data_IF_641760988970
#
_entry.id   IF_641760988970
#
_cell.length_a   1.000
_cell.length_b   1.000
_cell.length_c   1.000
_cell.angle_alpha   90.00
_cell.angle_beta   90.00
_cell.angle_gamma   90.00
#
_symmetry.space_group_name_H-M   'P 1'
#
loop_
_entity.id
_entity.type
_entity.pdbx_description
1 polymer ?
#
# COMPACT_ATOMS: atom_id res chain seq x y z
N UNK A 1 -18.17 2.80 15.24
CA UNK A 1 -17.15 2.74 15.41
C UNK A 1 -16.03 3.77 15.68
N UNK A 2 -15.94 4.89 15.13
CA UNK A 2 -15.71 6.28 15.24
C UNK A 2 -15.65 6.98 16.99
N UNK A 3 -17.02 6.56 17.11
CA UNK A 3 -17.44 6.93 18.38
C UNK A 3 -16.91 6.49 19.58
N UNK A 4 -16.93 4.77 19.47
CA UNK A 4 -15.93 3.88 19.96
C UNK A 4 -14.40 4.24 20.57
N UNK A 5 -13.98 4.66 19.65
CA UNK A 5 -12.69 5.70 19.49
C UNK A 5 -12.53 6.98 20.26
N UNK A 6 -13.20 7.40 19.48
CA UNK A 6 -12.74 8.88 19.80
C UNK A 6 -13.83 9.71 20.61
N UNK A 7 -14.86 9.41 21.25
CA UNK A 7 -15.30 9.11 22.48
C UNK A 7 -16.69 10.51 21.65
N UNK A 8 -16.85 10.58 20.93
CA UNK A 8 -17.72 11.81 20.11
C UNK A 8 -17.97 11.11 18.66
N UNK A 9 -19.33 11.72 18.40
CA UNK A 9 -19.70 11.69 16.89
C UNK A 9 -18.68 11.82 16.01
N UNK A 10 -18.87 10.91 14.67
CA UNK A 10 -18.31 11.47 13.25
C UNK A 10 -19.38 12.10 12.83
N UNK A 11 -18.64 13.94 12.67
CA UNK A 11 -19.42 14.43 11.71
C UNK A 11 -19.30 15.21 10.30
N UNK A 12 -19.38 13.98 9.56
CA UNK A 12 -19.90 13.63 8.11
C UNK A 12 -20.76 15.13 7.17
N UNK A 13 -21.49 15.36 7.90
CA UNK A 13 -21.86 16.91 6.95
C UNK A 13 -21.01 17.88 7.15
N UNK A 14 -20.72 17.87 8.20
CA UNK A 14 -19.52 19.10 8.54
C UNK A 14 -18.17 18.62 8.71
N UNK A 15 -17.39 18.29 8.35
CA UNK A 15 -15.93 17.72 8.38
C UNK A 15 -15.26 19.03 9.08
N UNK A 16 -15.13 18.73 9.88
CA UNK A 16 -13.58 20.06 10.81
C UNK A 16 -12.28 19.07 10.67
N UNK A 17 -12.17 18.47 11.31
CA UNK A 17 -10.85 17.49 11.51
C UNK A 17 -10.35 16.88 10.51
N UNK A 18 -9.22 16.20 10.55
CA UNK A 18 -8.36 15.49 9.55
C UNK A 18 -9.32 14.27 9.58
N UNK A 19 -9.53 13.65 10.29
CA UNK A 19 -10.18 12.24 10.56
C UNK A 19 -11.47 12.23 9.96
N UNK A 20 -12.34 13.28 10.24
CA UNK A 20 -13.45 13.34 9.72
C UNK A 20 -13.50 13.96 8.75
N UNK A 21 -12.32 14.09 7.85
CA UNK A 21 -12.22 14.72 6.50
C UNK A 21 -11.76 13.69 5.61
N UNK A 22 -11.38 12.39 6.37
CA UNK A 22 -10.63 11.10 5.30
C UNK A 22 -12.25 10.78 5.70
N UNK A 23 -13.10 10.44 6.60
CA UNK A 23 -13.67 9.50 6.19
C UNK A 23 -14.87 10.15 5.44
N UNK A 24 -14.71 11.59 5.75
CA UNK A 24 -15.73 12.09 4.73
C UNK A 24 -15.75 11.50 3.09
N UNK A 25 -14.39 11.53 2.63
CA UNK A 25 -13.70 11.32 1.25
C UNK A 25 -13.58 9.77 1.29
N UNK A 26 -13.69 8.76 2.16
CA UNK A 26 -13.62 7.36 1.85
C UNK A 26 -15.03 7.34 1.69
N UNK A 27 -16.31 8.08 2.17
CA UNK A 27 -17.47 7.46 2.06
C UNK A 27 -18.24 7.97 0.76
N UNK A 28 -17.55 9.18 0.46
CA UNK A 28 -18.28 10.29 -0.42
C UNK A 28 -17.65 10.02 -1.89
N UNK A 29 -16.46 10.28 -1.42
CA UNK A 29 -15.54 10.64 -2.84
C UNK A 29 -14.71 9.29 -3.05
N UNK A 30 -15.03 8.10 -3.50
CA UNK A 30 -14.83 7.03 -3.81
C UNK A 30 -14.98 6.78 -4.97
N UNK A 31 -14.18 6.83 -6.15
CA UNK A 31 -14.31 6.80 -7.80
C UNK A 31 -13.58 5.58 -8.17
N UNK A 32 -13.89 5.25 -9.40
CA UNK A 32 -13.19 4.42 -10.57
C UNK A 32 -11.90 5.07 -10.77
N UNK A 33 -11.41 6.12 -10.91
CA UNK A 33 -10.39 6.39 -11.18
C UNK A 33 -9.12 6.59 -9.62
N UNK A 34 -10.18 6.57 -8.69
CA UNK A 34 -9.25 6.25 -7.39
C UNK A 34 -8.78 4.63 -7.01
N UNK A 35 -10.31 4.11 -7.60
CA UNK A 35 -9.76 2.65 -7.62
C UNK A 35 -8.32 2.09 -8.27
N UNK A 36 -8.67 2.33 -9.41
CA UNK A 36 -7.73 2.95 -10.52
C UNK A 36 -6.25 2.72 -9.94
N UNK A 37 -6.13 4.08 -9.31
CA UNK A 37 -4.46 4.34 -8.77
C UNK A 37 -4.30 3.99 -7.43
N UNK A 38 -5.47 3.32 -7.00
CA UNK A 38 -5.17 2.16 -5.40
C UNK A 38 -4.96 0.70 -5.80
N UNK A 39 -5.35 0.20 -6.57
CA UNK A 39 -4.70 -0.76 -7.69
C UNK A 39 -3.53 -0.82 -7.94
N UNK A 40 -2.55 -2.43 -7.72
CA UNK A 40 -1.31 -2.11 -7.67
C UNK A 40 -0.94 -2.53 -9.22
N UNK A 41 -1.67 -3.10 -10.26
CA UNK A 41 -1.09 -2.70 -11.18
C UNK A 41 -1.73 -1.99 -12.39
N UNK A 42 -2.95 -1.56 -11.95
CA UNK A 42 -3.53 -0.70 -13.22
C UNK A 42 -2.76 0.91 -12.49
N UNK A 43 -2.23 1.19 -11.39
CA UNK A 43 -1.85 2.25 -11.57
C UNK A 43 -0.14 2.60 -12.13
N UNK A 44 0.47 1.63 -12.38
CA UNK A 44 1.59 1.77 -13.34
C UNK A 44 1.46 2.13 -14.22
N UNK A 45 0.43 1.95 -15.27
CA UNK A 45 0.12 2.88 -16.43
C UNK A 45 0.08 4.25 -16.04
N UNK A 46 -0.65 4.66 -15.30
CA UNK A 46 -0.29 6.24 -15.07
C UNK A 46 0.83 6.39 -14.54
N UNK A 47 1.29 5.46 -13.88
CA UNK A 47 3.11 5.88 -13.26
C UNK A 47 3.58 6.42 -14.55
N UNK A 48 3.99 5.05 -15.63
CA UNK A 48 4.58 5.32 -16.57
C UNK A 48 4.48 6.51 -17.08
N UNK A 49 3.17 6.76 -17.80
CA UNK A 49 2.42 8.14 -18.59
C UNK A 49 2.93 9.33 -17.66
N UNK A 50 3.45 9.53 -16.37
CA UNK A 50 3.18 10.87 -15.48
C UNK A 50 4.30 11.25 -14.68
N UNK A 51 5.17 9.97 -14.55
CA UNK A 51 6.24 10.43 -13.88
C UNK A 51 7.61 9.65 -14.48
N UNK A 52 7.06 8.41 -15.34
CA UNK A 52 8.20 7.53 -15.62
C UNK A 52 8.36 6.28 -15.59
N UNK A 53 8.75 5.56 -16.25
CA UNK A 53 8.84 3.89 -16.37
C UNK A 53 10.31 3.30 -14.80
N UNK A 54 10.90 4.07 -15.50
CA UNK A 54 11.78 3.97 -14.00
C UNK A 54 11.64 3.95 -12.61
N UNK A 55 10.61 4.43 -12.57
CA UNK A 55 9.83 4.79 -10.79
C UNK A 55 9.22 3.56 -10.83
N UNK A 56 8.97 2.88 -11.72
CA UNK A 56 7.96 1.93 -11.32
C UNK A 56 9.20 0.29 -10.58
N UNK A 57 9.02 -0.36 -10.04
CA UNK A 57 9.41 -1.46 -9.53
C UNK A 57 9.01 -2.73 -11.09
N UNK A 58 10.41 -3.43 -11.38
CA UNK A 58 10.24 -4.23 -12.37
C UNK A 58 9.19 -5.29 -11.85
N UNK A 59 7.92 -5.49 -12.62
CA UNK A 59 6.71 -6.41 -12.36
C UNK A 59 7.76 -7.50 -13.69
N UNK A 60 7.42 -9.09 -12.45
CA UNK A 60 7.19 -10.44 -12.99
C UNK A 60 6.49 -11.26 -13.21
N UNK A 61 5.41 -10.56 -13.14
CA UNK A 61 4.27 -11.79 -13.75
C UNK A 61 3.11 -11.19 -12.94
N UNK A 62 1.61 -11.10 -13.67
CA UNK A 62 0.67 -10.75 -13.04
C UNK A 62 -0.60 -11.79 -13.38
N UNK A 63 -1.21 -12.45 -12.46
CA UNK A 63 -2.08 -13.41 -12.73
C UNK A 63 -3.26 -13.33 -11.71
N UNK A 64 -4.85 -13.97 -12.70
CA UNK A 64 -6.23 -13.92 -11.60
C UNK A 64 -5.97 -15.40 -10.86
N UNK A 65 -5.05 -16.47 -10.79
CA UNK A 65 -5.28 -17.17 -10.13
C UNK A 65 -4.06 -17.71 -9.35
N UNK A 66 -3.94 -18.06 -8.30
CA UNK A 66 -3.02 -18.36 -7.55
C UNK A 66 -2.03 -19.97 -8.37
N UNK A 67 -3.17 -20.56 -9.11
CA UNK A 67 -2.40 -21.84 -9.57
C UNK A 67 -1.76 -21.33 -10.70
N UNK A 68 -2.08 -20.46 -11.51
CA UNK A 68 -1.29 -20.12 -12.89
C UNK A 68 0.11 -19.73 -12.75
N UNK A 69 0.66 -19.46 -10.79
CA UNK A 69 1.57 -19.00 -10.48
C UNK A 69 2.97 -20.12 -11.02
N UNK A 70 3.97 -19.72 -12.28
CA UNK A 70 4.87 -20.89 -12.18
C UNK A 70 6.13 -20.44 -11.32
N UNK A 71 6.28 -21.32 -10.00
CA UNK A 71 7.59 -20.41 -8.98
C UNK A 71 8.90 -20.88 -9.49
N UNK A 72 9.14 -22.10 -10.45
CA UNK A 72 10.20 -22.39 -11.29
C UNK A 72 10.73 -20.93 -11.73
N UNK A 73 10.19 -20.49 -12.89
CA UNK A 73 10.44 -19.58 -13.59
C UNK A 73 10.56 -17.70 -13.14
N UNK A 74 10.14 -17.96 -11.57
CA UNK A 74 10.73 -16.60 -10.93
C UNK A 74 12.19 -16.86 -10.52
N UNK A 75 12.95 -15.51 -10.20
CA UNK A 75 13.89 -15.41 -9.90
C UNK A 75 14.30 -15.80 -8.43
N UNK A 76 15.48 -15.92 -7.72
CA UNK A 76 15.39 -16.05 -5.95
C UNK A 76 15.05 -15.40 -5.31
N UNK A 77 14.59 -14.17 -5.54
CA UNK A 77 13.82 -13.40 -4.57
C UNK A 77 12.74 -12.39 -5.12
N UNK A 78 11.74 -12.18 -4.67
CA UNK A 78 10.44 -11.75 -5.20
C UNK A 78 9.63 -11.16 -4.02
N UNK A 79 8.34 -10.69 -4.24
CA UNK A 79 7.10 -9.92 -3.60
C UNK A 79 6.20 -10.50 -4.72
N UNK A 80 5.35 -11.34 -3.93
CA UNK A 80 4.16 -11.52 -4.48
C UNK A 80 3.30 -10.19 -3.71
N UNK A 81 2.65 -9.89 -4.37
CA UNK A 81 0.79 -9.18 -3.45
C UNK A 81 -0.38 -8.80 -4.14
N UNK A 82 -1.61 -8.97 -3.45
CA UNK A 82 -2.78 -8.80 -4.14
C UNK A 82 -3.09 -7.48 -4.31
N UNK A 83 -3.43 -6.92 -5.46
CA UNK A 83 -3.53 -5.44 -6.25
C UNK A 83 -4.38 -4.89 -5.50
N UNK A 84 -5.79 -5.22 -5.32
CA UNK A 84 -6.48 -4.47 -4.56
C UNK A 84 -6.74 -4.82 -2.86
N UNK A 85 -5.92 -4.11 -2.58
CA UNK A 85 -5.61 -4.24 -0.79
C UNK A 85 -4.56 -3.81 0.00
N UNK A 86 -4.79 -3.75 0.61
CA UNK A 86 -3.15 -3.40 2.08
C UNK A 86 -2.81 -3.97 2.77
N UNK A 87 -1.30 -4.47 2.79
CA UNK A 87 -0.46 -5.17 4.04
C UNK A 87 -0.62 -6.28 2.93
N UNK A 88 -1.46 -6.72 1.81
CA UNK A 88 -1.59 -8.25 1.65
C UNK A 88 -0.24 -8.35 0.51
N UNK A 89 0.86 -8.95 1.17
CA UNK A 89 2.14 -9.10 0.15
C UNK A 89 3.05 -10.40 1.24
N UNK A 90 3.75 -10.97 0.21
CA UNK A 90 4.15 -11.89 0.72
C UNK A 90 5.83 -11.53 -0.10
N UNK A 91 6.52 -11.41 1.16
CA UNK A 91 7.92 -11.08 0.93
C UNK A 91 8.84 -12.32 0.68
N UNK A 92 9.72 -12.59 -0.28
CA UNK A 92 10.24 -14.09 -0.52
C UNK A 92 11.91 -13.14 -1.05
N UNK A 93 12.46 -13.31 0.24
CA UNK A 93 13.95 -13.09 0.03
C UNK A 93 14.74 -14.21 -0.57
N UNK A 94 14.24 -15.26 0.29
CA UNK A 94 15.12 -16.71 -0.69
C UNK A 94 14.11 -17.89 -1.39
N UNK A 95 13.58 -17.81 -2.52
CA UNK A 95 12.34 -18.79 -2.99
C UNK A 95 12.86 -20.28 -2.42
N UNK A 96 13.96 -20.65 -2.35
CA UNK A 96 14.20 -21.84 -1.37
C UNK A 96 13.99 -22.70 -0.31
N UNK A 97 13.48 -21.32 0.74
CA UNK A 97 12.83 -21.48 1.47
C UNK A 97 11.13 -20.71 1.67
N UNK A 98 10.90 -21.25 0.23
CA UNK A 98 8.83 -20.68 0.07
C UNK A 98 8.42 -21.96 0.41
N UNK A 99 7.48 -21.62 1.23
CA UNK A 99 6.41 -22.91 1.25
C UNK A 99 5.52 -22.45 -0.21
N UNK A 100 5.61 -23.01 -1.43
CA UNK A 100 4.63 -22.28 -2.47
C UNK A 100 3.10 -22.89 -1.82
N UNK A 101 2.71 -23.93 -1.35
CA UNK A 101 1.40 -24.60 -1.00
C UNK A 101 0.80 -23.45 -0.20
N UNK A 102 1.39 -22.85 0.29
CA UNK A 102 1.11 -21.89 1.86
C UNK A 102 0.85 -20.73 1.15
N UNK A 103 2.14 -20.23 0.49
CA UNK A 103 1.76 -18.57 -0.22
C UNK A 103 0.66 -19.13 -1.52
N UNK A 104 0.01 -20.28 -2.10
CA UNK A 104 -1.06 -20.14 -3.10
C UNK A 104 -2.50 -19.81 -2.10
N UNK A 105 -2.44 -20.92 -1.32
CA UNK A 105 -3.35 -20.75 -0.49
C UNK A 105 -3.43 -19.88 0.31
N UNK A 106 -2.85 -18.45 0.65
CA UNK A 106 -2.84 -17.32 1.44
C UNK A 106 -2.87 -16.42 0.20
N UNK A 107 -2.51 -16.68 -0.84
CA UNK A 107 -2.90 -15.70 -2.29
C UNK A 107 -4.67 -15.80 -2.82
N UNK A 108 -5.10 -16.98 -2.63
CA UNK A 108 -6.31 -17.37 -2.66
C UNK A 108 -6.91 -16.52 -1.68
N UNK A 109 -6.93 -17.05 -0.42
CA UNK A 109 -7.92 -16.25 0.57
C UNK A 109 -7.68 -14.90 0.24
N UNK A 110 -6.97 -14.04 0.05
CA UNK A 110 -6.66 -12.71 -0.31
C UNK A 110 -7.84 -12.08 -1.73
N UNK A 111 -7.60 -12.99 -2.56
CA UNK A 111 -7.94 -13.00 -3.75
C UNK A 111 -9.83 -12.58 -3.65
N UNK A 112 -10.40 -13.36 -2.69
CA UNK A 112 -11.60 -13.85 -1.94
C UNK A 112 -12.02 -12.32 -0.88
N UNK A 113 -10.99 -11.65 -0.60
CA UNK A 113 -11.61 -10.69 0.13
C UNK A 113 -12.08 -9.01 -0.15
N UNK A 114 -12.45 -8.63 0.52
CA UNK A 114 -13.01 -6.99 -0.11
C UNK A 114 -12.05 -6.12 0.87
N UNK A 115 -11.03 -5.44 0.50
CA UNK A 115 -10.30 -4.27 1.50
C UNK A 115 -11.13 -3.52 1.84
N UNK A 116 -12.02 -3.22 1.09
CA UNK A 116 -13.31 -1.78 1.13
C UNK A 116 -14.09 -1.94 2.33
N UNK A 117 -14.19 -3.10 2.96
CA UNK A 117 -14.60 -3.94 4.39
C UNK A 117 -14.04 -3.91 5.21
N UNK A 118 -12.90 -4.37 5.29
CA UNK A 118 -11.62 -4.37 6.14
C UNK A 118 -11.21 -2.95 6.80
N UNK A 119 -10.69 -2.69 6.04
CA UNK A 119 -9.72 -1.31 5.76
C UNK A 119 -10.53 -0.05 6.36
N UNK A 120 -12.07 0.19 7.22
CA UNK A 120 -12.67 1.31 7.48
C UNK A 120 -13.24 1.90 6.29
N UNK A 121 -13.85 1.19 5.69
CA UNK A 121 -14.84 2.02 4.33
C UNK A 121 -13.67 2.67 3.62
N UNK A 122 -12.80 2.23 2.77
CA UNK A 122 -12.15 2.42 1.77
C UNK A 122 -13.04 1.94 0.29
N UNK A 123 -14.02 2.57 0.22
CA UNK A 123 -14.81 1.92 -0.78
C UNK A 123 -14.15 2.41 -2.67
N UNK A 124 -13.07 2.96 -3.00
CA UNK A 124 -12.22 3.28 -3.80
C UNK A 124 -11.72 1.60 -4.16
N UNK A 125 -11.46 0.73 -3.42
CA UNK A 125 -10.87 -0.69 -3.18
C UNK A 125 -11.56 -1.72 -3.95
N UNK A 126 -13.55 -1.11 -3.91
CA UNK A 126 -14.46 -1.39 -4.76
C UNK A 126 -14.44 -2.00 -6.27
N UNK A 127 -13.58 -0.84 -6.66
CA UNK A 127 -13.48 -1.17 -8.07
C UNK A 127 -12.30 -1.32 -8.66
N UNK A 128 -11.44 -2.39 -7.97
CA UNK A 128 -9.96 -2.98 -8.04
C UNK A 128 -10.95 -4.32 -8.37
N UNK A 129 -10.34 -5.13 -9.42
CA UNK A 129 -9.98 -6.44 -10.24
C UNK A 129 -9.35 -7.00 -8.83
N UNK A 130 -9.50 -8.43 -8.11
CA UNK A 130 -8.34 -8.99 -7.49
C UNK A 130 -7.76 -9.64 -8.54
N UNK A 131 -6.12 -9.25 -8.33
CA UNK A 131 -5.19 -9.90 -9.39
C UNK A 131 -4.13 -9.99 -8.30
N UNK A 132 -3.16 -10.94 -8.64
CA UNK A 132 -1.79 -10.94 -7.84
C UNK A 132 -0.66 -10.47 -9.04
N UNK A 133 -0.07 -9.73 -8.04
CA UNK A 133 1.50 -9.17 -8.82
C UNK A 133 2.42 -9.61 -8.21
N UNK A 134 3.64 -9.80 -9.32
CA UNK A 134 5.11 -10.55 -8.40
C UNK A 134 5.70 -9.27 -9.27
N UNK A 135 6.58 -8.70 -7.92
CA UNK A 135 7.50 -7.94 -7.95
C UNK A 135 8.99 -8.33 -8.01
N UNK A 136 10.04 -7.66 -8.27
CA UNK A 136 11.32 -7.56 -8.68
C UNK A 136 11.87 -7.53 -6.12
N UNK A 137 12.22 -8.25 -5.76
CA UNK A 137 12.55 -8.02 -4.31
C UNK A 137 13.74 -6.81 -4.41
N UNK A 138 12.99 -6.13 -3.89
CA UNK A 138 14.27 -4.47 -3.58
C UNK A 138 15.10 -4.74 -2.36
N UNK A 139 16.26 -4.37 -2.55
CA UNK A 139 17.12 -4.41 -1.40
C UNK A 139 18.17 -3.26 -1.51
N UNK A 140 17.83 -2.24 -0.28
CA UNK A 140 19.22 -0.75 -0.44
C UNK A 140 20.48 -1.12 0.28
N UNK A 141 20.61 -2.35 0.65
CA UNK A 141 22.26 -2.61 0.71
C UNK A 141 22.70 -2.52 2.51
N UNK A 142 21.38 -2.06 3.14
CA UNK A 142 21.62 -1.56 4.82
C UNK A 142 20.49 -2.80 5.38
N UNK A 143 19.98 -4.33 5.08
CA UNK A 143 19.34 -4.82 5.43
C UNK A 143 17.82 -4.51 5.85
N UNK A 144 17.31 -3.35 4.98
CA UNK A 144 15.94 -3.26 4.87
C UNK A 144 15.45 -1.65 4.05
N UNK A 145 14.40 -1.92 3.41
CA UNK A 145 14.08 -0.25 2.72
C UNK A 145 13.78 0.13 3.81
N UNK A 146 13.81 1.62 3.53
CA UNK A 146 13.35 3.17 4.15
C UNK A 146 11.89 3.53 3.17
N UNK A 147 11.13 3.25 4.03
CA UNK A 147 9.30 4.11 3.18
C UNK A 147 9.96 5.32 3.63
N UNK A 148 9.47 6.45 2.52
CA UNK A 148 9.20 7.74 2.33
C UNK A 148 7.72 7.90 2.28
N UNK A 149 6.97 8.64 3.30
CA UNK A 149 5.85 9.04 2.82
C UNK A 149 5.37 10.39 3.00
N UNK A 150 5.34 11.16 2.13
CA UNK A 150 5.27 12.29 1.90
C UNK A 150 3.42 12.51 2.07
N UNK A 151 3.38 14.00 2.74
CA UNK A 151 1.91 14.32 3.40
C UNK A 151 1.59 15.12 2.61
N UNK A 152 0.75 15.21 1.31
CA UNK A 152 0.27 16.27 -0.09
C UNK A 152 -0.96 16.58 0.22
N UNK A 153 -1.05 18.37 0.37
CA UNK A 153 -2.54 18.97 0.43
C UNK A 153 -2.37 19.95 -0.73
N UNK A 154 -3.49 19.72 -1.44
CA UNK A 154 -3.17 20.74 -2.37
C UNK A 154 -2.52 20.70 -3.28
N UNK A 155 -2.10 19.58 -3.76
CA UNK A 155 -0.90 19.51 -4.62
C UNK A 155 0.64 20.14 -4.24
N UNK A 156 0.72 20.51 -3.16
CA UNK A 156 1.91 20.92 -1.67
C UNK A 156 2.42 19.54 -1.21
N UNK A 157 3.42 19.60 -1.01
CA UNK A 157 4.06 18.38 0.03
C UNK A 157 4.22 19.49 0.93
N UNK A 158 3.53 19.32 2.20
CA UNK A 158 4.22 19.89 3.29
C UNK A 158 4.87 19.38 4.35
N UNK A 159 4.75 18.37 4.62
CA UNK A 159 6.19 16.87 5.50
C UNK A 159 6.20 15.74 5.01
N UNK A 160 7.54 15.47 5.20
CA UNK A 160 7.14 13.86 4.65
C UNK A 160 7.88 13.29 6.37
N UNK A 161 7.18 11.70 6.28
CA UNK A 161 7.83 10.92 7.21
C UNK A 161 8.75 9.99 6.80
N UNK A 162 9.53 9.25 7.47
CA UNK A 162 10.31 7.93 7.08
C UNK A 162 9.60 6.55 8.02
N UNK A 163 10.02 6.03 7.15
CA UNK A 163 9.47 4.27 8.23
C UNK A 163 10.54 3.65 7.87
N UNK A 164 11.71 3.47 8.65
CA UNK A 164 12.57 2.48 8.67
C UNK A 164 12.27 0.95 9.49
N UNK A 165 12.55 0.23 9.15
CA UNK A 165 12.11 -1.20 9.81
C UNK A 165 13.78 -2.46 9.76
N UNK A 166 14.40 -1.54 10.52
CA UNK A 166 15.63 -2.24 10.65
C UNK A 166 15.75 -3.10 12.21
N UNK A 167 16.11 -4.67 12.34
CA UNK A 167 16.51 -4.98 13.44
C UNK A 167 15.05 -5.05 14.22
N UNK A 168 14.12 -5.17 13.42
CA UNK A 168 12.84 -5.48 14.40
C UNK A 168 12.07 -3.92 14.82
N UNK A 169 12.71 -3.35 14.78
CA UNK A 169 11.98 -2.04 15.07
C UNK A 169 11.75 -0.73 14.12
N UNK A 170 10.51 -0.24 14.34
CA UNK A 170 10.17 0.84 13.62
C UNK A 170 11.00 2.25 13.91
N UNK A 171 12.15 2.69 13.38
CA UNK A 171 12.71 3.97 13.49
C UNK A 171 11.51 4.75 12.57
N UNK A 172 11.58 6.23 12.95
CA UNK A 172 10.27 7.02 12.05
C UNK A 172 10.94 8.61 12.68
N UNK A 173 11.12 9.11 11.56
CA UNK A 173 11.41 10.45 11.61
C UNK A 173 10.68 11.69 10.33
N UNK A 174 9.96 12.76 11.13
CA UNK A 174 9.30 13.64 10.23
C UNK A 174 10.23 14.66 9.82
N UNK A 175 9.85 14.99 8.73
CA UNK A 175 10.71 16.19 7.74
C UNK A 175 10.37 16.94 7.52
N UNK A 176 10.62 18.32 7.16
CA UNK A 176 9.85 19.32 6.39
C UNK A 176 10.29 19.39 4.77
N UNK A 177 9.82 20.24 3.98
CA UNK A 177 10.19 19.75 2.21
C UNK A 177 11.51 20.06 2.06
N UNK A 178 12.27 20.92 3.32
CA UNK A 178 14.10 21.24 2.64
C UNK A 178 14.73 19.67 3.09
N UNK A 179 14.06 18.97 3.91
CA UNK A 179 14.79 18.07 4.77
C UNK A 179 15.03 18.25 6.01
N UNK A 180 14.83 19.33 6.46
CA UNK A 180 15.25 19.69 7.69
C UNK A 180 13.94 19.00 8.90
N UNK A 181 14.38 18.86 10.15
CA UNK A 181 13.39 17.71 10.80
C UNK A 181 12.75 18.85 11.37
N UNK A 182 11.23 17.95 10.90
CA UNK A 182 10.08 18.89 11.87
C UNK A 182 10.24 18.64 13.14
N UNK A 183 9.43 20.30 13.64
CA UNK A 183 9.53 20.39 15.15
C UNK A 183 8.23 19.63 15.50
N UNK A 184 7.71 18.66 14.94
CA UNK A 184 6.65 17.77 15.50
C UNK A 184 7.03 16.44 14.93
N UNK A 185 5.74 15.67 15.54
CA UNK A 185 6.05 13.89 14.86
C UNK A 185 5.22 13.51 14.71
N UNK A 186 4.80 12.72 13.37
CA UNK A 186 3.67 12.15 12.80
C UNK A 186 3.87 10.95 13.32
N UNK A 187 3.01 10.41 14.41
CA UNK A 187 2.67 9.24 14.49
C UNK A 187 1.61 8.26 13.97
N UNK A 188 1.22 7.69 12.97
CA UNK A 188 0.29 6.67 12.89
C UNK A 188 0.21 5.40 14.11
N UNK A 189 -0.68 5.84 14.89
CA UNK A 189 -1.07 5.04 15.80
C UNK A 189 -2.09 4.09 15.34
#
# INVERSE_FOLDING_TARGET
WYWLFKGRPCHLEAPRTMTEKIHWLKLYDSTPLKGRLADKFLVREWVADTVGEEYLVPLLGVWDSPDEIDFASLPTSFVLKATHGSGWNILVPNKSALDEEWARGRLGEWLGLRQAMKGGFELHYEYCEPRIVCERFLRDGTGGLRDYKFMVFDGVVQFAFTVDRRAGRAMRGTYLPDWTRAPFEYTCE
#
